data_IF_132282842731
#
_entry.id   IF_132282842731
#
_cell.length_a   1.000
_cell.length_b   1.000
_cell.length_c   1.000
_cell.angle_alpha   90.00
_cell.angle_beta   90.00
_cell.angle_gamma   90.00
#
_symmetry.space_group_name_H-M   'P 1'
#
loop_
_entity.id
_entity.type
_entity.pdbx_description
1 polymer ?
#
# COMPACT_ATOMS: atom_id res chain seq x y z
N UNK A 1 -31.26 23.33 2.26
CA UNK A 1 -31.47 21.67 1.47
C UNK A 1 -30.68 20.72 1.59
N UNK A 2 -30.39 19.78 2.84
CA UNK A 2 -29.61 19.31 3.30
C UNK A 2 -29.31 17.90 2.72
N UNK A 3 -27.98 17.83 1.89
CA UNK A 3 -27.93 17.15 0.56
C UNK A 3 -26.88 16.03 1.57
N UNK A 4 -27.32 15.21 2.75
CA UNK A 4 -26.60 13.87 2.59
C UNK A 4 -26.13 12.88 1.40
N UNK A 5 -25.16 12.70 0.76
CA UNK A 5 -24.66 12.41 -0.38
C UNK A 5 -23.27 12.79 -0.79
N UNK A 6 -22.24 12.10 -0.91
CA UNK A 6 -21.09 12.07 -1.94
C UNK A 6 -21.13 12.85 -2.79
N UNK A 7 -21.99 13.30 -3.43
CA UNK A 7 -22.58 13.83 -4.83
C UNK A 7 -23.62 14.86 -5.00
N UNK A 8 -23.27 15.85 -4.50
CA UNK A 8 -24.10 17.15 -4.45
C UNK A 8 -23.65 18.71 -3.80
N UNK A 9 -23.19 19.06 -3.82
CA UNK A 9 -22.91 20.27 -3.52
C UNK A 9 -21.64 21.64 -4.35
N UNK A 10 -21.54 21.79 -5.50
CA UNK A 10 -21.04 22.17 -5.93
C UNK A 10 -21.03 23.20 -7.18
N UNK A 11 -21.58 24.01 -6.70
CA UNK A 11 -21.92 25.18 -7.74
C UNK A 11 -22.79 26.30 -6.62
N UNK A 12 -22.34 26.63 -5.55
CA UNK A 12 -22.95 27.72 -5.13
C UNK A 12 -22.25 28.96 -5.28
N UNK A 13 -22.88 30.71 -5.35
CA UNK A 13 -22.54 31.40 -5.58
C UNK A 13 -21.54 32.40 -4.37
N UNK A 14 -21.74 31.21 -3.02
CA UNK A 14 -20.78 31.45 -1.82
C UNK A 14 -19.83 30.74 -1.95
N UNK A 15 -19.99 29.28 -2.46
CA UNK A 15 -18.33 29.08 -2.52
C UNK A 15 -17.22 29.48 -3.65
N UNK A 16 -18.11 30.15 -5.12
CA UNK A 16 -17.22 30.71 -6.44
C UNK A 16 -16.74 31.86 -5.46
N UNK A 17 -17.24 32.72 -4.35
CA UNK A 17 -16.38 33.94 -3.62
C UNK A 17 -15.25 33.32 -2.52
N UNK A 18 -16.15 32.49 -1.93
CA UNK A 18 -14.89 32.33 -0.82
C UNK A 18 -13.31 31.03 -1.75
N UNK A 19 -14.09 31.00 -2.72
CA UNK A 19 -12.56 30.45 -3.25
C UNK A 19 -11.73 31.27 -4.24
N UNK A 20 -12.45 32.61 -4.40
CA UNK A 20 -11.98 33.63 -5.95
C UNK A 20 -10.87 34.37 -5.12
N UNK A 21 -9.85 33.84 -4.88
CA UNK A 21 -8.31 34.80 -4.83
C UNK A 21 -7.78 35.55 -6.05
N UNK A 22 -7.99 36.63 -5.34
CA UNK A 22 -7.66 37.73 -6.48
C UNK A 22 -6.21 38.66 -6.24
N UNK A 23 -5.35 37.53 -5.32
CA UNK A 23 -3.46 37.63 -5.39
C UNK A 23 -3.18 36.85 -6.81
N UNK A 24 -3.98 36.27 -7.87
CA UNK A 24 -3.40 34.97 -8.75
C UNK A 24 -3.36 35.80 -9.79
N UNK A 25 -2.14 35.92 -10.54
CA UNK A 25 -1.67 36.42 -12.06
C UNK A 25 -2.88 35.71 -12.76
N UNK A 26 -3.66 34.95 -12.63
CA UNK A 26 -4.09 34.28 -13.92
C UNK A 26 -6.21 33.67 -13.88
N UNK A 27 -6.71 34.35 -14.92
CA UNK A 27 -8.44 34.24 -14.79
C UNK A 27 -8.63 32.39 -15.24
N UNK A 28 -9.67 32.01 -14.97
CA UNK A 28 -9.85 30.81 -15.45
C UNK A 28 -11.63 30.68 -15.89
N UNK A 29 -11.81 29.96 -16.53
CA UNK A 29 -13.59 29.95 -17.15
C UNK A 29 -14.25 28.60 -16.26
N UNK A 30 -14.85 28.84 -15.85
CA UNK A 30 -15.81 28.08 -14.60
C UNK A 30 -17.21 27.99 -15.01
N UNK A 31 -17.37 28.42 -16.40
CA UNK A 31 -19.15 28.55 -16.68
C UNK A 31 -19.98 27.34 -16.76
N UNK A 32 -19.08 25.71 -17.23
CA UNK A 32 -19.33 24.63 -17.34
C UNK A 32 -19.94 24.35 -15.61
N UNK A 33 -19.46 24.99 -14.57
CA UNK A 33 -19.44 25.16 -13.34
C UNK A 33 -20.37 25.38 -12.02
N UNK A 34 -20.09 27.31 -12.91
CA UNK A 34 -21.03 28.36 -11.60
C UNK A 34 -21.58 28.82 -12.14
N UNK A 35 -21.39 28.53 -13.84
CA UNK A 35 -23.06 29.22 -14.55
C UNK A 35 -22.26 30.13 -15.22
N UNK A 36 -23.11 30.99 -16.10
CA UNK A 36 -22.14 31.74 -17.56
C UNK A 36 -21.39 33.22 -16.74
N UNK A 37 -22.19 33.49 -15.74
CA UNK A 37 -21.48 34.55 -14.83
C UNK A 37 -19.69 34.46 -14.67
N UNK A 38 -19.32 32.90 -14.38
CA UNK A 38 -18.18 33.05 -14.53
C UNK A 38 -17.39 31.97 -14.78
N UNK A 39 -17.37 33.33 -15.84
CA UNK A 39 -16.05 33.74 -17.29
C UNK A 39 -14.79 33.78 -17.13
N UNK A 40 -14.45 34.54 -16.13
CA UNK A 40 -13.35 35.14 -16.04
C UNK A 40 -13.09 35.00 -13.95
N UNK A 41 -12.48 34.16 -13.67
CA UNK A 41 -12.70 34.11 -12.33
C UNK A 41 -10.93 34.08 -11.78
N UNK A 42 -10.12 35.10 -10.66
CA UNK A 42 -9.39 34.18 -10.39
C UNK A 42 -9.36 33.36 -8.94
N UNK A 43 -8.68 31.74 -9.23
CA UNK A 43 -9.23 30.58 -8.70
C UNK A 43 -8.57 29.73 -8.93
N UNK A 44 -7.95 28.75 -8.26
CA UNK A 44 -7.11 27.73 -8.08
C UNK A 44 -7.43 26.87 -9.23
N UNK A 45 -6.58 26.58 -10.25
CA UNK A 45 -6.88 25.63 -11.15
C UNK A 45 -6.66 23.99 -11.32
N UNK A 46 -6.16 23.83 -10.21
CA UNK A 46 -5.97 22.44 -9.55
C UNK A 46 -7.06 21.58 -9.22
N UNK A 47 -7.89 22.62 -8.39
CA UNK A 47 -9.22 22.57 -7.45
C UNK A 47 -10.15 22.61 -9.15
N UNK A 48 -10.04 23.90 -9.41
CA UNK A 48 -11.33 24.42 -10.03
C UNK A 48 -10.88 24.44 -11.86
N UNK A 49 -10.51 23.42 -12.65
CA UNK A 49 -9.54 23.32 -14.18
C UNK A 49 -10.56 23.97 -14.61
N UNK A 50 -9.83 25.02 -15.51
CA UNK A 50 -10.21 25.62 -17.00
C UNK A 50 -11.43 24.71 -17.71
N UNK A 51 -12.08 25.26 -18.38
CA UNK A 51 -13.21 25.00 -18.90
C UNK A 51 -12.51 23.86 -20.38
N UNK A 52 -11.52 24.53 -20.97
CA UNK A 52 -10.39 24.12 -21.64
C UNK A 52 -9.84 22.90 -21.77
N UNK A 53 -9.73 22.75 -20.37
CA UNK A 53 -8.79 21.77 -19.73
C UNK A 53 -10.14 20.39 -19.48
N UNK A 54 -11.20 20.90 -19.28
CA UNK A 54 -12.24 19.90 -19.25
C UNK A 54 -12.54 18.99 -19.98
N UNK A 55 -12.81 20.28 -21.00
CA UNK A 55 -13.56 19.49 -22.82
C UNK A 55 -12.28 18.91 -23.44
N UNK A 56 -11.01 18.52 -22.85
CA UNK A 56 -10.17 17.46 -23.37
C UNK A 56 -9.87 16.77 -23.00
N UNK A 57 -10.85 16.63 -21.48
CA UNK A 57 -10.42 15.56 -20.64
C UNK A 57 -11.60 14.44 -20.69
N UNK A 58 -11.59 13.36 -20.68
CA UNK A 58 -12.66 11.77 -21.06
C UNK A 58 -13.21 11.70 -19.73
N UNK A 59 -14.45 12.07 -19.32
CA UNK A 59 -15.11 11.55 -18.02
C UNK A 59 -15.18 10.01 -18.25
N UNK A 60 -14.87 9.38 -16.69
CA UNK A 60 -14.43 8.55 -16.58
C UNK A 60 -16.51 7.71 -16.60
N UNK A 61 -16.70 7.10 -16.95
CA UNK A 61 -18.25 6.92 -16.78
C UNK A 61 -18.09 4.71 -16.34
N UNK A 62 -19.73 4.44 -15.76
CA UNK A 62 -19.43 3.27 -15.50
C UNK A 62 -19.17 2.01 -16.73
N UNK A 63 -18.12 1.36 -16.86
CA UNK A 63 -17.89 0.79 -17.78
C UNK A 63 -19.16 -0.76 -18.07
N UNK A 64 -19.83 -0.96 -17.15
CA UNK A 64 -21.08 -2.09 -17.15
C UNK A 64 -20.83 -3.59 -17.47
N UNK A 65 -20.83 -4.26 -18.74
CA UNK A 65 -20.51 -5.19 -19.07
C UNK A 65 -19.40 -5.86 -19.35
N UNK A 66 -18.23 -4.31 -19.35
CA UNK A 66 -16.88 -4.48 -19.37
C UNK A 66 -15.84 -3.96 -18.38
N UNK A 67 -16.76 -4.32 -17.01
CA UNK A 67 -16.19 -3.61 -15.70
C UNK A 67 -15.33 -4.75 -15.23
N UNK A 68 -15.82 -6.23 -15.33
CA UNK A 68 -14.88 -7.41 -15.33
C UNK A 68 -13.62 -7.33 -15.95
N UNK A 69 -13.77 -7.32 -17.40
CA UNK A 69 -12.81 -6.70 -18.26
C UNK A 69 -11.70 -5.97 -17.87
N UNK A 70 -11.69 -4.94 -17.22
CA UNK A 70 -11.03 -3.94 -16.55
C UNK A 70 -10.31 -3.97 -15.59
N UNK A 71 -11.41 -4.97 -14.50
CA UNK A 71 -10.79 -5.68 -13.12
C UNK A 71 -9.97 -6.31 -13.40
N UNK A 72 -10.02 -7.48 -13.95
CA UNK A 72 -8.75 -8.71 -14.55
C UNK A 72 -7.58 -8.59 -15.04
N UNK A 73 -7.74 -7.07 -15.99
CA UNK A 73 -6.83 -6.10 -16.69
C UNK A 73 -5.64 -5.79 -15.74
N UNK A 74 -6.25 -4.96 -14.95
CA UNK A 74 -5.91 -4.15 -13.55
C UNK A 74 -5.57 -5.11 -12.79
N UNK A 75 -6.14 -6.28 -12.42
CA UNK A 75 -5.88 -7.66 -11.30
C UNK A 75 -4.49 -7.87 -12.10
N UNK A 76 -4.21 -8.11 -13.48
CA UNK A 76 -2.71 -8.73 -13.81
C UNK A 76 -2.17 -7.84 -13.81
N UNK A 77 -1.56 -6.37 -13.96
CA UNK A 77 -1.05 -5.16 -13.53
C UNK A 77 -0.61 -5.14 -12.12
N UNK A 78 -1.49 -5.03 -11.22
CA UNK A 78 -1.60 -5.04 -9.66
C UNK A 78 -1.29 -6.47 -9.05
N UNK A 79 -1.43 -7.26 -9.74
CA UNK A 79 -1.41 -8.75 -8.66
C UNK A 79 -0.43 -9.44 -9.18
N UNK A 80 0.76 -8.95 -8.86
CA UNK A 80 2.44 -9.93 -8.49
C UNK A 80 2.74 -9.01 -7.09
N UNK A 81 2.08 -9.34 -6.25
CA UNK A 81 2.50 -9.08 -4.79
C UNK A 81 2.92 -9.96 -3.83
N UNK A 82 3.10 -11.19 -4.73
CA UNK A 82 4.20 -12.60 -3.76
C UNK A 82 4.42 -13.45 -4.87
N UNK A 83 4.93 -13.32 -6.09
CA UNK A 83 5.09 -14.59 -7.03
C UNK A 83 5.34 -15.77 -6.19
N UNK A 84 4.73 -16.25 -6.86
CA UNK A 84 4.43 -18.47 -6.35
C UNK A 84 6.23 -18.60 -6.09
N UNK A 85 7.12 -17.99 -6.84
CA UNK A 85 8.41 -18.42 -6.85
C UNK A 85 9.18 -17.48 -5.06
N UNK A 86 9.01 -16.76 -4.90
CA UNK A 86 9.17 -15.90 -3.54
C UNK A 86 8.30 -16.29 -2.31
N UNK A 87 7.07 -16.87 -2.88
CA UNK A 87 6.49 -17.20 -1.56
C UNK A 87 7.33 -19.06 -1.21
N UNK A 88 7.54 -19.68 -2.37
CA UNK A 88 8.05 -21.16 -2.03
C UNK A 88 9.64 -20.68 -1.69
N UNK A 89 10.36 -20.13 -1.86
CA UNK A 89 11.53 -19.41 -1.52
C UNK A 89 11.48 -19.12 0.15
N UNK A 90 10.37 -18.21 0.69
CA UNK A 90 10.33 -17.83 1.80
C UNK A 90 10.13 -19.05 3.18
N UNK A 91 8.75 -20.16 2.50
CA UNK A 91 9.13 -21.18 3.00
C UNK A 91 10.86 -22.26 3.21
N UNK A 92 11.07 -22.71 2.01
CA UNK A 92 12.05 -23.18 1.82
C UNK A 92 13.33 -22.64 2.92
N UNK A 93 13.87 -21.09 3.42
CA UNK A 93 14.57 -20.85 3.95
C UNK A 93 14.25 -20.68 5.73
N UNK A 94 12.91 -20.77 5.91
CA UNK A 94 12.33 -20.75 6.77
C UNK A 94 12.31 -22.35 7.55
N UNK A 95 11.92 -23.07 6.61
CA UNK A 95 12.41 -24.58 7.16
C UNK A 95 13.84 -24.93 7.15
N UNK A 96 14.63 -24.44 6.36
CA UNK A 96 15.86 -24.47 6.58
C UNK A 96 17.43 -24.43 7.61
N UNK A 97 16.56 -22.89 8.03
CA UNK A 97 16.79 -22.15 8.82
C UNK A 97 15.70 -22.92 10.85
N UNK A 98 15.06 -23.57 10.87
CA UNK A 98 14.53 -24.56 12.15
C UNK A 98 15.13 -25.51 11.59
N UNK A 99 15.36 -26.34 10.70
CA UNK A 99 15.87 -27.42 10.66
C UNK A 99 17.33 -27.38 11.18
N UNK A 100 18.16 -26.13 10.74
CA UNK A 100 19.22 -25.69 11.17
C UNK A 100 19.55 -25.85 12.47
N UNK A 101 18.46 -24.93 13.35
CA UNK A 101 18.57 -24.55 14.95
C UNK A 101 18.38 -25.92 15.74
N UNK A 102 17.56 -26.49 15.25
CA UNK A 102 17.19 -27.82 15.75
C UNK A 102 18.35 -28.94 15.99
N UNK A 103 19.22 -28.96 14.42
CA UNK A 103 20.22 -29.85 14.31
C UNK A 103 21.23 -29.17 15.51
N UNK A 104 21.77 -28.08 15.36
CA UNK A 104 22.60 -27.34 16.39
C UNK A 104 22.68 -27.45 17.42
N UNK A 105 21.17 -27.49 18.16
CA UNK A 105 20.41 -27.74 19.33
C UNK A 105 20.87 -29.79 19.51
N UNK A 106 20.47 -29.88 19.15
CA UNK A 106 20.56 -31.93 19.56
C UNK A 106 22.37 -32.10 19.17
N UNK A 107 23.06 -31.31 18.49
CA UNK A 107 24.57 -32.02 18.44
C UNK A 107 25.01 -30.83 19.63
N UNK A 108 24.75 -30.16 20.27
CA UNK A 108 25.12 -29.18 21.28
C UNK A 108 24.58 -30.22 22.70
N UNK A 109 23.64 -31.18 22.73
CA UNK A 109 22.92 -31.78 24.09
C UNK A 109 23.77 -33.35 23.70
N UNK A 110 24.06 -33.62 22.61
CA UNK A 110 24.92 -34.56 22.66
C UNK A 110 26.01 -34.33 23.16
N UNK A 111 26.86 -33.55 22.57
CA UNK A 111 27.89 -32.88 23.01
C UNK A 111 28.19 -32.98 24.50
N UNK A 112 27.32 -32.01 25.26
CA UNK A 112 27.13 -32.25 26.54
C UNK A 112 26.98 -33.20 27.43
N UNK A 113 26.11 -33.96 26.93
CA UNK A 113 26.33 -35.63 27.45
C UNK A 113 27.03 -36.18 27.48
N UNK A 114 28.34 -35.96 26.39
CA UNK A 114 29.50 -36.73 26.46
C UNK A 114 30.46 -36.11 27.38
N UNK A 115 30.63 -35.03 27.58
CA UNK A 115 31.20 -34.20 28.20
C UNK A 115 31.24 -34.53 29.86
N UNK A 116 29.57 -34.69 30.16
CA UNK A 116 29.04 -35.39 31.88
C UNK A 116 29.73 -36.80 32.25
N UNK A 117 29.50 -37.40 31.03
CA UNK A 117 30.08 -39.24 31.31
C UNK A 117 31.63 -38.90 31.44
N UNK A 118 32.31 -38.03 30.62
CA UNK A 118 33.97 -38.09 30.68
C UNK A 118 34.30 -37.20 32.11
N UNK A 119 33.33 -36.72 32.63
CA UNK A 119 33.55 -36.09 34.03
C UNK A 119 33.30 -36.80 35.13
N UNK A 120 32.58 -37.52 34.78
CA UNK A 120 31.81 -38.30 35.59
C UNK A 120 33.09 -39.69 35.70
N UNK A 121 33.38 -40.34 35.07
CA UNK A 121 34.75 -40.87 35.01
C UNK A 121 36.34 -40.71 35.52
N UNK A 122 36.14 -39.26 35.15
CA UNK A 122 37.57 -38.41 36.14
C UNK A 122 37.60 -38.67 37.25
N UNK A 123 36.22 -38.25 38.04
CA UNK A 123 35.97 -37.88 39.31
C UNK A 123 35.99 -39.64 40.11
N UNK A 124 35.22 -40.27 39.53
CA UNK A 124 35.48 -41.70 39.68
C UNK A 124 37.05 -42.39 39.49
N UNK A 125 37.89 -41.73 39.05
CA UNK A 125 39.31 -42.16 38.70
C UNK A 125 40.34 -41.61 39.79
N UNK A 126 39.81 -40.21 40.39
CA UNK A 126 40.75 -39.21 41.33
C UNK A 126 40.47 -39.85 42.69
N UNK A 127 39.05 -40.59 42.87
CA UNK A 127 38.71 -40.85 44.02
C UNK A 127 39.10 -42.29 44.28
N UNK A 128 40.05 -43.30 43.94
CA UNK A 128 40.48 -44.39 43.71
C UNK A 128 41.67 -44.65 43.47
N UNK A 129 42.54 -43.16 43.82
CA UNK A 129 43.91 -43.39 43.86
C UNK A 129 44.41 -43.43 45.53
N UNK A 130 45.23 -44.43 46.08
CA UNK A 130 45.15 -44.90 47.63
C UNK A 130 46.37 -43.61 48.03
#
# INVERSE_FOLDING_TARGET
>A
MDATGYVSAVATPEILEAQTDTTLDYYSDLTYFFGPEADSVQIDRIQYPDKKVVERCAMIRDFGDKTQNVLEIWSRIKGDNLGVGITILIFAVVAFMSGWTIYKRWLKYKRNKMQRRRNRRKTFRTFRKP
#
